data_IF_774042902410
#
_entry.id   IF_774042902410
#
_cell.length_a   1.000
_cell.length_b   1.000
_cell.length_c   1.000
_cell.angle_alpha   90.00
_cell.angle_beta   90.00
_cell.angle_gamma   90.00
#
_symmetry.space_group_name_H-M   'P 1'
#
loop_
_entity.id
_entity.type
_entity.pdbx_description
1 polymer ?
#
# COMPACT_ATOMS: atom_id res chain seq x y z
N UNK A 1 3.60 -7.93 9.69
CA UNK A 1 2.78 -6.52 10.36
C UNK A 1 1.47 -6.23 9.16
N UNK A 2 2.37 -6.08 7.84
CA UNK A 2 1.41 -5.67 6.58
C UNK A 2 0.36 -6.70 5.85
N UNK A 3 1.15 -8.33 6.11
CA UNK A 3 0.22 -9.02 5.68
C UNK A 3 -1.23 -9.46 6.45
N UNK A 4 -1.68 -9.08 7.26
CA UNK A 4 -2.97 -9.45 8.34
C UNK A 4 -4.16 -8.55 7.19
N UNK A 5 -4.21 -6.99 7.13
CA UNK A 5 -5.11 -6.51 7.15
C UNK A 5 -5.52 -6.15 5.99
N UNK A 6 -5.10 -6.71 4.93
CA UNK A 6 -5.86 -6.81 3.28
C UNK A 6 -6.73 -8.28 4.24
N UNK A 7 -6.47 -9.04 4.70
CA UNK A 7 -6.74 -10.45 5.01
C UNK A 7 -8.01 -10.54 5.84
N UNK A 8 -8.43 -9.20 6.61
CA UNK A 8 -9.16 -9.51 7.27
C UNK A 8 -10.98 -8.90 6.66
N UNK A 9 -10.77 -9.00 5.03
CA UNK A 9 -11.64 -8.77 4.39
C UNK A 9 -12.27 -9.93 3.95
N UNK A 10 -12.12 -10.94 4.52
CA UNK A 10 -12.92 -11.84 3.70
C UNK A 10 -13.72 -13.17 5.19
N UNK A 11 -13.17 -12.66 6.46
CA UNK A 11 -13.69 -13.39 7.21
C UNK A 11 -15.57 -13.68 7.63
N UNK A 12 -16.51 -12.91 7.71
CA UNK A 12 -17.33 -11.94 7.63
C UNK A 12 -18.83 -12.05 6.70
N UNK A 13 -19.14 -13.11 6.09
CA UNK A 13 -20.45 -13.12 5.43
C UNK A 13 -20.63 -14.38 5.90
N UNK A 14 -21.53 -14.98 7.30
CA UNK A 14 -22.00 -15.85 8.10
C UNK A 14 -22.61 -17.01 7.14
N UNK A 15 -22.42 -18.27 7.96
CA UNK A 15 -23.54 -18.81 8.08
C UNK A 15 -24.46 -18.31 8.50
N UNK A 16 -25.56 -18.81 7.76
CA UNK A 16 -26.84 -18.77 8.05
C UNK A 16 -27.83 -19.09 6.98
N UNK A 17 -28.52 -20.42 6.66
CA UNK A 17 -29.11 -20.74 5.84
C UNK A 17 -29.47 -22.57 5.45
N UNK A 18 -30.07 -22.92 6.33
CA UNK A 18 -30.60 -24.40 6.44
C UNK A 18 -31.09 -25.11 5.12
N UNK A 19 -30.52 -26.22 5.17
CA UNK A 19 -31.23 -27.26 4.05
C UNK A 19 -32.00 -26.74 2.97
N UNK A 20 -31.65 -27.24 2.11
CA UNK A 20 -32.51 -28.14 0.93
C UNK A 20 -32.14 -28.57 0.14
N UNK A 21 -32.17 -29.79 -0.53
CA UNK A 21 -31.45 -31.24 -0.79
C UNK A 21 -30.89 -30.45 -2.53
N UNK A 22 -29.46 -31.28 -2.57
CA UNK A 22 -28.94 -31.43 -4.04
C UNK A 22 -30.09 -32.87 -4.70
N UNK A 23 -29.92 -32.54 -6.03
CA UNK A 23 -30.49 -32.44 -6.87
C UNK A 23 -29.39 -32.71 -7.90
N UNK A 24 -29.21 -33.69 -8.68
CA UNK A 24 -27.92 -33.98 -9.40
C UNK A 24 -28.49 -34.21 -10.95
N UNK A 25 -28.52 -32.97 -12.02
CA UNK A 25 -28.56 -33.08 -13.10
C UNK A 25 -27.82 -32.51 -14.07
N UNK A 26 -26.96 -32.77 -14.87
CA UNK A 26 -26.62 -32.60 -15.89
C UNK A 26 -26.77 -30.89 -16.54
N UNK A 27 -24.80 -30.47 -16.26
CA UNK A 27 -24.16 -29.37 -16.49
C UNK A 27 -23.86 -29.61 -17.93
N UNK A 28 -24.60 -28.90 -18.86
CA UNK A 28 -24.26 -28.96 -20.18
C UNK A 28 -22.61 -28.40 -20.07
N UNK A 29 -21.82 -28.75 -21.03
CA UNK A 29 -20.33 -28.76 -21.77
C UNK A 29 -20.16 -26.94 -22.09
N UNK A 30 -19.62 -25.81 -21.39
CA UNK A 30 -19.51 -24.52 -21.89
C UNK A 30 -18.52 -24.76 -23.08
N UNK A 31 -18.96 -23.61 -24.07
CA UNK A 31 -18.22 -23.38 -24.82
C UNK A 31 -16.76 -22.91 -24.52
N UNK A 32 -15.64 -23.08 -24.88
CA UNK A 32 -14.43 -22.10 -24.60
C UNK A 32 -14.29 -20.85 -25.22
N UNK A 33 -14.02 -19.72 -24.52
CA UNK A 33 -14.13 -18.50 -24.91
C UNK A 33 -12.55 -18.31 -24.93
N UNK A 34 -12.48 -17.71 -26.36
CA UNK A 34 -11.17 -16.98 -26.68
C UNK A 34 -10.74 -15.77 -25.93
N UNK A 35 -9.22 -15.64 -25.70
CA UNK A 35 -8.41 -14.54 -24.96
C UNK A 35 -8.42 -13.23 -25.86
N UNK A 36 -9.48 -12.98 -26.70
CA UNK A 36 -9.32 -11.47 -27.35
C UNK A 36 -10.05 -10.39 -26.64
N UNK A 37 -9.84 -9.23 -26.05
CA UNK A 37 -10.26 -8.43 -26.16
C UNK A 37 -10.76 -7.40 -26.75
N UNK A 38 -11.85 -7.69 -27.28
CA UNK A 38 -12.84 -6.51 -28.16
C UNK A 38 -13.18 -6.15 -27.06
N UNK A 39 -12.95 -5.22 -26.36
CA UNK A 39 -13.73 -4.36 -25.44
C UNK A 39 -14.53 -3.25 -26.43
N UNK A 40 -15.50 -3.97 -26.49
CA UNK A 40 -16.56 -3.07 -27.39
C UNK A 40 -17.36 -1.51 -26.40
N UNK A 41 -16.64 -0.68 -26.75
CA UNK A 41 -17.44 0.62 -26.24
C UNK A 41 -18.64 0.53 -25.81
N UNK A 42 -19.19 0.67 -24.66
CA UNK A 42 -20.46 0.38 -24.59
C UNK A 42 -21.30 1.73 -24.86
N UNK A 43 -22.40 1.31 -25.30
CA UNK A 43 -23.48 2.65 -25.73
C UNK A 43 -23.75 3.34 -24.66
N UNK A 44 -23.36 3.87 -23.63
CA UNK A 44 -23.55 4.70 -22.54
C UNK A 44 -23.64 5.83 -23.00
N UNK A 45 -24.40 6.45 -22.33
CA UNK A 45 -24.20 8.20 -22.50
C UNK A 45 -23.40 8.60 -21.39
N UNK A 46 -21.54 9.02 -21.83
CA UNK A 46 -21.07 9.68 -21.19
C UNK A 46 -21.00 10.78 -20.98
N UNK A 47 -21.92 11.79 -21.39
CA UNK A 47 -22.00 13.00 -21.47
C UNK A 47 -22.13 13.73 -20.32
N UNK A 48 -20.55 14.29 -19.85
CA UNK A 48 -21.22 15.03 -18.49
C UNK A 48 -19.78 14.06 -17.40
N UNK A 49 -19.68 13.05 -17.79
CA UNK A 49 -18.89 12.27 -17.01
C UNK A 49 -17.48 13.42 -17.04
N UNK A 50 -16.81 13.37 -15.34
CA UNK A 50 -15.96 14.44 -15.75
C UNK A 50 -14.46 13.32 -15.32
N UNK A 51 -14.63 12.40 -14.92
CA UNK A 51 -13.62 11.08 -14.94
C UNK A 51 -13.07 11.09 -16.86
N UNK A 52 -14.04 11.32 -17.57
CA UNK A 52 -13.29 11.82 -18.99
C UNK A 52 -13.29 12.81 -20.09
N UNK A 53 -13.40 13.99 -18.76
CA UNK A 53 -13.55 15.29 -19.37
C UNK A 53 -11.76 15.23 -19.84
N UNK A 54 -11.45 15.74 -20.39
CA UNK A 54 -10.29 16.04 -21.07
C UNK A 54 -9.37 17.31 -20.56
N UNK A 55 -10.12 18.16 -20.22
CA UNK A 55 -9.99 19.54 -20.03
C UNK A 55 -10.12 19.32 -18.32
N UNK A 56 -10.86 18.98 -17.87
CA UNK A 56 -10.98 18.44 -16.46
C UNK A 56 -9.59 17.83 -16.26
N UNK A 57 -9.26 16.79 -16.98
CA UNK A 57 -7.65 16.25 -16.55
C UNK A 57 -6.74 17.27 -16.42
N UNK A 58 -6.64 17.63 -17.68
CA UNK A 58 -5.44 18.63 -17.81
C UNK A 58 -5.71 19.60 -16.93
N UNK A 59 -6.31 20.39 -16.50
CA UNK A 59 -6.46 21.28 -14.87
C UNK A 59 -6.24 20.49 -14.13
N UNK A 60 -6.48 19.64 -13.49
CA UNK A 60 -6.25 18.77 -12.01
C UNK A 60 -5.23 17.93 -12.51
N UNK A 61 -4.19 18.18 -13.40
CA UNK A 61 -3.34 17.05 -13.84
C UNK A 61 -2.06 17.98 -12.20
N UNK A 62 -1.85 19.33 -12.39
CA UNK A 62 -1.00 19.58 -11.38
C UNK A 62 -1.34 19.94 -10.01
N UNK A 63 -2.81 19.70 -9.50
CA UNK A 63 -3.45 19.44 -8.13
C UNK A 63 -3.10 18.04 -7.78
N UNK A 64 -3.19 16.84 -8.62
CA UNK A 64 -2.99 15.45 -8.71
C UNK A 64 -1.47 15.08 -8.59
N UNK A 65 -0.95 15.81 -9.34
CA UNK A 65 0.88 15.98 -9.10
C UNK A 65 1.23 16.08 -7.85
N UNK A 66 0.83 17.67 -7.31
CA UNK A 66 1.06 18.15 -5.69
C UNK A 66 -0.11 17.21 -4.77
N UNK A 67 -1.05 16.53 -4.90
CA UNK A 67 -1.14 15.41 -4.16
C UNK A 67 -0.08 14.29 -3.81
N UNK A 68 0.08 13.57 -4.96
CA UNK A 68 1.57 12.82 -4.35
C UNK A 68 2.49 12.98 -4.06
N UNK A 69 3.21 14.39 -4.55
CA UNK A 69 4.18 14.80 -4.41
C UNK A 69 4.05 15.71 -2.86
N UNK A 70 3.18 15.04 -2.12
CA UNK A 70 2.79 15.55 -0.50
C UNK A 70 2.61 17.39 -0.22
N UNK A 71 2.36 17.97 -1.24
CA UNK A 71 2.14 19.48 -1.32
C UNK A 71 0.60 19.69 -1.15
N UNK A 72 0.43 19.20 -0.17
CA UNK A 72 -1.34 19.36 0.33
C UNK A 72 -2.08 20.11 0.16
N UNK A 73 -1.39 21.99 1.00
CA UNK A 73 -2.22 22.94 0.69
C UNK A 73 -2.63 23.62 -0.82
N UNK A 74 -1.58 22.75 -1.63
CA UNK A 74 -1.56 23.36 -3.26
C UNK A 74 -2.58 22.39 -3.70
N UNK A 75 -2.76 20.91 -3.42
CA UNK A 75 -3.87 20.21 -4.10
C UNK A 75 -5.05 20.64 -3.56
N UNK A 76 -4.95 20.14 -2.29
CA UNK A 76 -6.54 21.12 -1.73
C UNK A 76 -7.33 22.15 -1.74
N UNK A 77 -6.76 23.25 -2.52
CA UNK A 77 -6.98 24.43 -2.75
C UNK A 77 -7.49 24.21 -4.30
N UNK A 78 -7.14 23.75 -4.94
CA UNK A 78 -7.88 23.19 -6.74
C UNK A 78 -8.66 22.12 -6.36
N UNK A 79 -8.65 21.37 -5.50
CA UNK A 79 -9.91 20.85 -5.01
C UNK A 79 -11.11 20.94 -4.26
N UNK A 80 -10.94 22.43 -3.65
CA UNK A 80 -11.79 23.06 -2.98
C UNK A 80 -12.59 24.06 -3.84
N UNK A 81 -11.65 24.57 -4.98
CA UNK A 81 -12.48 24.98 -6.16
C UNK A 81 -13.09 24.40 -7.08
N UNK A 82 -12.89 23.05 -7.19
CA UNK A 82 -13.31 22.25 -8.18
C UNK A 82 -15.06 21.75 -7.79
N UNK A 83 -14.69 21.58 -6.05
CA UNK A 83 -15.66 21.39 -5.06
C UNK A 83 -16.42 22.62 -5.61
N UNK A 84 -16.51 23.82 -5.69
CA UNK A 84 -17.38 25.18 -5.78
C UNK A 84 -17.84 24.79 -7.51
N UNK A 85 -17.46 24.75 -8.27
CA UNK A 85 -17.69 24.12 -10.11
C UNK A 85 -18.63 23.13 -9.51
N UNK A 86 -18.59 21.94 -8.91
CA UNK A 86 -19.39 20.84 -8.99
C UNK A 86 -19.33 20.24 -8.10
N UNK A 87 -20.40 20.62 -7.25
CA UNK A 87 -20.75 20.76 -5.92
C UNK A 87 -21.48 19.63 -6.05
N UNK A 88 -22.44 18.82 -6.60
CA UNK A 88 -22.90 17.83 -6.90
C UNK A 88 -22.02 16.53 -7.21
N UNK A 89 -20.49 16.61 -7.90
CA UNK A 89 -20.26 15.32 -8.70
C UNK A 89 -19.53 15.09 -7.36
N UNK A 90 -19.32 13.90 -7.19
CA UNK A 90 -18.64 12.69 -6.26
C UNK A 90 -16.77 12.93 -5.86
N UNK A 91 -16.33 13.48 -7.90
CA UNK A 91 -14.98 13.82 -7.88
C UNK A 91 -14.07 14.84 -6.96
N UNK A 92 -14.12 15.70 -6.09
CA UNK A 92 -14.21 16.47 -5.23
C UNK A 92 -14.03 15.93 -4.31
N UNK A 93 -14.76 15.72 -3.82
CA UNK A 93 -14.79 14.77 -2.38
C UNK A 93 -14.00 13.77 -1.87
N UNK A 94 -13.82 13.07 -3.70
CA UNK A 94 -12.64 11.96 -2.90
C UNK A 94 -11.08 12.29 -3.28
N UNK A 95 -11.10 13.38 -3.99
CA UNK A 95 -9.99 13.96 -3.87
C UNK A 95 -9.32 14.55 -2.37
N UNK A 96 -10.24 14.68 -1.59
CA UNK A 96 -10.12 15.57 -0.43
C UNK A 96 -10.00 14.42 0.49
N UNK A 97 -10.89 13.29 0.46
CA UNK A 97 -10.66 12.04 1.12
C UNK A 97 -9.28 11.27 0.72
N UNK A 98 -8.64 11.39 -0.72
CA UNK A 98 -7.90 10.83 -1.14
C UNK A 98 -6.12 11.60 -0.46
N UNK A 99 -6.31 12.53 -0.64
CA UNK A 99 -5.52 13.71 0.07
C UNK A 99 -5.28 13.06 1.69
N UNK A 100 -6.63 13.41 2.72
CA UNK A 100 -6.29 12.54 4.13
C UNK A 100 -5.83 11.28 3.78
N UNK A 101 -6.08 10.07 2.74
CA UNK A 101 -5.09 9.01 2.81
C UNK A 101 -4.05 9.27 2.85
N UNK A 102 -3.17 10.01 1.96
CA UNK A 102 -2.15 9.84 1.73
C UNK A 102 -1.48 10.94 2.87
N UNK A 103 -2.38 11.49 3.75
CA UNK A 103 -1.01 11.89 5.20
C UNK A 103 -1.39 10.61 6.17
N UNK A 104 -2.04 9.41 5.97
CA UNK A 104 -1.94 8.57 6.87
C UNK A 104 -1.06 7.86 6.52
N UNK A 105 -0.83 7.45 5.14
CA UNK A 105 -0.09 6.23 4.46
C UNK A 105 1.45 6.07 5.12
N UNK A 106 2.01 7.49 5.20
CA UNK A 106 3.67 7.24 5.40
C UNK A 106 3.86 6.43 6.92
N UNK A 107 3.02 6.79 7.48
CA UNK A 107 2.95 6.32 9.47
C UNK A 107 2.66 5.08 9.23
N UNK A 108 2.58 3.90 7.80
CA UNK A 108 2.39 2.81 8.45
C UNK A 108 0.95 2.99 8.96
N UNK A 109 0.02 3.53 8.77
CA UNK A 109 -1.40 3.64 8.68
C UNK A 109 -1.39 4.10 10.35
N UNK A 110 -0.54 4.10 10.90
CA UNK A 110 -0.78 4.27 12.49
C UNK A 110 -1.32 5.37 13.05
N UNK A 111 -0.66 6.42 12.06
CA UNK A 111 -2.12 8.03 12.45
C UNK A 111 -3.14 7.89 11.86
N UNK A 112 -3.70 8.26 13.33
CA UNK A 112 -5.39 8.79 13.67
C UNK A 112 -6.03 9.96 13.33
N UNK A 113 -5.42 11.00 13.66
CA UNK A 113 -5.79 12.45 13.54
C UNK A 113 -6.54 12.66 11.93
N UNK A 114 -6.42 12.12 10.90
CA UNK A 114 -7.00 12.11 9.80
C UNK A 114 -8.42 11.41 9.75
N UNK A 115 -8.18 9.92 10.58
CA UNK A 115 -9.31 9.44 10.10
C UNK A 115 -10.93 9.79 10.36
N UNK A 116 -10.99 10.77 10.99
CA UNK A 116 -12.61 11.43 10.55
C UNK A 116 -12.72 12.37 9.57
N UNK A 117 -12.12 12.96 9.18
CA UNK A 117 -11.83 13.79 7.55
C UNK A 117 -12.10 12.82 6.92
N UNK A 118 -10.91 12.06 6.50
CA UNK A 118 -11.21 10.62 5.72
C UNK A 118 -12.27 10.14 5.37
N UNK A 119 -13.17 9.70 6.77
CA UNK A 119 -14.74 8.95 6.48
C UNK A 119 -15.47 10.12 5.83
N UNK A 120 -15.59 10.83 6.57
CA UNK A 120 -16.64 12.08 6.23
C UNK A 120 -16.55 12.84 4.51
N UNK A 121 -15.10 12.25 3.79
CA UNK A 121 -14.98 12.45 2.57
C UNK A 121 -15.64 11.38 1.59
N UNK A 122 -15.36 9.86 2.17
CA UNK A 122 -16.05 8.99 2.07
C UNK A 122 -17.18 9.10 1.47
N UNK A 123 -17.75 9.14 3.14
CA UNK A 123 -19.32 9.47 3.05
C UNK A 123 -20.15 10.21 2.57
N UNK A 124 -19.23 11.48 1.89
CA UNK A 124 -19.99 12.56 1.26
C UNK A 124 -19.68 11.96 -0.23
N UNK A 125 -18.19 11.50 -0.82
CA UNK A 125 -18.40 10.66 -2.26
C UNK A 125 -19.10 9.80 -2.48
N UNK A 126 -19.35 9.01 -1.56
CA UNK A 126 -20.66 7.95 -1.55
C UNK A 126 -21.97 8.58 -1.69
N UNK A 127 -22.02 9.44 -0.64
CA UNK A 127 -23.85 10.16 -0.88
C UNK A 127 -24.05 10.29 -2.32
N UNK A 128 -22.93 11.91 -3.16
CA UNK A 128 -22.63 12.43 -4.19
C UNK A 128 -23.34 11.34 -5.05
N UNK A 129 -21.91 9.92 -5.28
CA UNK A 129 -22.47 9.07 -6.47
C UNK A 129 -23.74 7.99 -6.47
N UNK A 130 -24.53 7.87 -5.21
CA UNK A 130 -25.34 7.46 -5.01
C UNK A 130 -26.40 8.29 -5.66
N UNK A 131 -26.77 9.14 -5.48
CA UNK A 131 -27.66 10.36 -6.42
C UNK A 131 -27.51 10.17 -7.69
N UNK A 132 -26.13 10.35 -8.64
CA UNK A 132 -26.08 10.18 -10.09
C UNK A 132 -26.49 8.75 -10.07
N UNK A 133 -26.04 7.57 -9.46
CA UNK A 133 -26.51 6.11 -9.94
C UNK A 133 -28.25 6.12 -10.59
N UNK A 134 -28.34 6.50 -8.80
CA UNK A 134 -30.52 6.29 -8.79
C UNK A 134 -31.21 7.08 -9.91
N UNK A 135 -29.75 8.24 -10.67
CA UNK A 135 -31.09 8.98 -11.80
C UNK A 135 -30.77 8.25 -12.99
N UNK A 136 -29.22 7.36 -13.10
CA UNK A 136 -29.05 6.32 -14.19
C UNK A 136 -28.06 5.59 -13.78
N UNK A 137 -28.93 4.04 -14.03
CA UNK A 137 -28.11 2.35 -13.10
C UNK A 137 -27.12 2.80 -14.22
N UNK A 138 -26.95 3.17 -15.45
CA UNK A 138 -25.91 2.80 -15.79
C UNK A 138 -24.63 4.09 -16.22
N UNK A 139 -24.83 4.91 -15.11
CA UNK A 139 -23.40 6.13 -14.88
C UNK A 139 -22.20 5.06 -14.72
N UNK A 140 -21.33 4.32 -14.97
CA UNK A 140 -20.17 3.82 -14.67
C UNK A 140 -19.34 4.51 -14.41
N UNK A 141 -18.86 6.16 -14.38
CA UNK A 141 -18.61 6.69 -13.86
C UNK A 141 -19.13 6.84 -11.70
N UNK A 142 -20.33 6.98 -11.42
CA UNK A 142 -20.79 6.65 -10.37
C UNK A 142 -20.92 5.55 -9.77
N UNK A 143 -20.62 4.02 -10.98
CA UNK A 143 -20.06 3.19 -10.16
C UNK A 143 -18.92 3.16 -9.68
N UNK A 144 -18.42 3.13 -10.76
CA UNK A 144 -16.67 3.49 -10.21
C UNK A 144 -16.28 4.61 -9.09
N UNK A 145 -17.07 5.35 -8.63
CA UNK A 145 -16.81 6.69 -7.74
C UNK A 145 -17.34 5.75 -6.29
N UNK A 146 -17.99 4.96 -6.30
CA UNK A 146 -18.86 4.15 -5.71
C UNK A 146 -17.65 3.34 -5.02
N UNK A 147 -17.50 2.27 -6.08
CA UNK A 147 -16.54 1.41 -5.84
C UNK A 147 -15.10 2.04 -4.91
N UNK A 148 -14.94 2.74 -5.45
CA UNK A 148 -13.38 3.49 -5.10
C UNK A 148 -13.75 4.04 -3.69
N UNK A 149 -14.78 4.64 -3.02
CA UNK A 149 -15.04 5.13 -1.92
C UNK A 149 -15.16 3.81 -1.07
N UNK A 150 -16.06 3.33 -0.99
CA UNK A 150 -16.31 1.95 -0.25
C UNK A 150 -15.09 0.95 -0.38
N UNK A 151 -14.37 0.92 -1.06
CA UNK A 151 -13.09 0.55 -1.40
C UNK A 151 -11.73 0.88 -0.38
N UNK A 152 -11.90 1.69 -0.08
CA UNK A 152 -10.84 3.00 0.79
C UNK A 152 -11.38 3.47 2.10
N UNK A 153 -12.70 3.06 2.68
CA UNK A 153 -13.56 2.99 3.43
C UNK A 153 -13.29 1.90 4.14
N UNK A 154 -13.72 0.78 3.10
CA UNK A 154 -13.24 -0.84 3.91
C UNK A 154 -11.70 -1.13 4.27
N UNK A 155 -10.92 -0.34 3.38
CA UNK A 155 -9.22 -0.60 4.24
C UNK A 155 -8.72 0.14 5.08
N UNK A 156 -9.39 1.35 5.21
CA UNK A 156 -9.16 2.17 6.92
C UNK A 156 -9.70 1.27 7.66
N UNK A 157 -11.07 1.12 7.41
CA UNK A 157 -11.80 0.46 8.95
C UNK A 157 -11.29 -1.24 8.95
N UNK A 158 -10.83 -2.02 8.10
CA UNK A 158 -9.89 -2.74 8.81
C UNK A 158 -8.85 -2.68 9.42
N UNK A 159 -7.48 -1.30 8.75
CA UNK A 159 -6.33 -1.31 9.86
C UNK A 159 -7.05 -0.62 10.75
N UNK A 160 -8.26 -0.32 11.27
CA UNK A 160 -8.56 0.08 12.40
C UNK A 160 -9.47 -1.02 13.28
N UNK A 161 -9.52 -2.13 12.72
CA UNK A 161 -9.92 -2.79 13.15
C UNK A 161 -11.59 -3.30 13.65
N UNK A 162 -12.20 -2.45 12.84
CA UNK A 162 -13.83 -2.14 12.67
C UNK A 162 -14.30 -3.20 11.08
N UNK A 163 -13.69 -4.32 11.66
CA UNK A 163 -14.11 -5.30 10.65
C UNK A 163 -15.78 -5.82 10.20
N UNK A 164 -16.68 -5.18 11.07
CA UNK A 164 -18.20 -5.52 10.75
C UNK A 164 -18.42 -4.16 9.67
N UNK A 165 -17.69 -3.31 9.83
CA UNK A 165 -18.04 -1.84 8.66
C UNK A 165 -16.98 -2.32 7.50
N UNK A 166 -15.72 -2.54 7.83
CA UNK A 166 -14.84 -3.20 6.42
C UNK A 166 -15.51 -3.92 5.63
N UNK A 167 -16.29 -5.31 6.52
CA UNK A 167 -16.98 -6.11 5.39
C UNK A 167 -18.25 -5.63 4.70
N UNK A 168 -18.70 -4.91 5.80
CA UNK A 168 -20.09 -3.87 4.84
C UNK A 168 -19.81 -3.28 3.47
N UNK A 169 -18.48 -2.43 3.97
CA UNK A 169 -18.18 -1.81 2.72
C UNK A 169 -17.29 -2.40 1.55
N UNK A 170 -16.90 -3.46 1.49
CA UNK A 170 -15.64 -4.54 0.63
C UNK A 170 -17.02 -5.21 -0.71
N UNK A 171 -18.43 -5.51 0.20
CA UNK A 171 -19.04 -6.03 -0.36
C UNK A 171 -19.81 -4.90 -1.43
N UNK A 172 -20.27 -3.80 -0.76
CA UNK A 172 -20.46 -2.63 -2.05
C UNK A 172 -19.30 -2.10 -2.85
N UNK A 173 -18.15 -2.11 -2.60
CA UNK A 173 -17.17 -1.71 -3.19
C UNK A 173 -17.23 -2.99 -4.35
N UNK A 174 -16.85 -4.32 -4.66
CA UNK A 174 -17.31 -5.15 -5.40
C UNK A 174 -18.49 -5.29 -6.16
N UNK A 175 -19.64 -4.89 -5.45
CA UNK A 175 -21.05 -4.81 -6.46
C UNK A 175 -20.92 -3.90 -7.29
N UNK A 176 -20.15 -2.67 -6.67
CA UNK A 176 -20.18 -1.60 -8.00
C UNK A 176 -18.49 -1.71 -8.80
N UNK A 177 -17.76 -2.27 -8.44
CA UNK A 177 -16.90 -2.53 -8.96
C UNK A 177 -17.40 -3.63 -10.47
N UNK A 178 -17.94 -4.61 -9.90
CA UNK A 178 -18.52 -5.58 -11.01
C UNK A 178 -19.66 -4.18 -12.20
N UNK A 179 -20.52 -4.02 -11.66
CA UNK A 179 -21.09 -2.66 -12.80
C UNK A 179 -20.10 -1.84 -13.25
N UNK A 180 -19.73 -1.21 -12.78
CA UNK A 180 -18.24 -0.15 -13.80
C UNK A 180 -17.40 -0.99 -14.60
N UNK A 181 -17.66 -2.07 -14.28
CA UNK A 181 -16.42 -3.31 -15.58
C UNK A 181 -17.21 -2.85 -16.75
N UNK A 182 -18.12 -2.42 -16.98
CA UNK A 182 -18.90 -2.72 -18.76
C UNK A 182 -17.71 -1.09 -19.31
N UNK A 183 -17.63 -0.33 -18.30
CA UNK A 183 -16.94 0.89 -18.84
C UNK A 183 -15.66 0.86 -19.03
N UNK A 184 -14.91 -0.69 -19.22
CA UNK A 184 -13.69 -0.87 -18.70
C UNK A 184 -12.87 -0.53 -20.43
N UNK A 185 -13.60 -0.68 -21.59
CA UNK A 185 -13.17 -0.14 -22.61
C UNK A 185 -13.09 1.32 -22.97
N UNK A 186 -13.60 2.14 -21.98
CA UNK A 186 -14.46 3.60 -22.16
C UNK A 186 -12.83 4.29 -21.74
N UNK A 187 -12.23 3.89 -20.64
CA UNK A 187 -10.95 4.68 -20.16
C UNK A 187 -10.13 3.63 -18.97
N UNK A 188 -8.87 3.54 -19.01
CA UNK A 188 -8.04 3.02 -18.54
C UNK A 188 -8.17 3.08 -16.90
N UNK A 189 -9.05 4.29 -16.10
CA UNK A 189 -9.25 4.04 -15.07
C UNK A 189 -10.18 3.36 -14.35
N UNK A 190 -11.11 2.60 -15.07
CA UNK A 190 -11.88 1.64 -14.99
C UNK A 190 -11.75 0.15 -14.62
N UNK A 191 -10.34 0.23 -15.04
CA UNK A 191 -9.73 -0.73 -15.08
C UNK A 191 -8.80 -1.63 -13.80
N UNK A 192 -8.39 -0.08 -13.06
CA UNK A 192 -7.69 -0.70 -12.04
C UNK A 192 -8.23 -1.21 -10.90
N UNK A 193 -9.39 -1.26 -11.00
CA UNK A 193 -10.55 -1.92 -9.35
C UNK A 193 -9.95 -3.65 -9.64
N UNK A 194 -10.73 -3.56 -11.29
CA UNK A 194 -10.41 -5.17 -11.85
C UNK A 194 -8.97 -6.06 -11.74
N UNK A 195 -8.03 -4.93 -12.07
CA UNK A 195 -6.51 -5.31 -12.03
C UNK A 195 -6.33 -5.87 -10.34
N UNK A 196 -6.15 -5.56 -9.28
CA UNK A 196 -6.11 -5.58 -8.13
C UNK A 196 -6.88 -6.92 -7.79
N UNK A 197 -8.27 -6.87 -8.14
CA UNK A 197 -8.87 -8.20 -7.73
C UNK A 197 -8.45 -9.43 -8.56
N UNK A 198 -8.05 -9.24 -10.28
CA UNK A 198 -7.73 -10.15 -10.91
C UNK A 198 -6.17 -10.83 -9.82
N UNK A 199 -5.50 -9.93 -9.55
CA UNK A 199 -4.12 -10.10 -9.03
C UNK A 199 -4.44 -11.08 -7.68
N UNK A 200 -4.98 -10.20 -6.66
CA UNK A 200 -5.38 -10.44 -5.29
C UNK A 200 -6.08 -11.65 -4.77
N UNK A 201 -7.26 -12.10 -5.84
CA UNK A 201 -7.81 -13.20 -5.48
C UNK A 201 -7.17 -14.47 -5.31
N UNK A 202 -6.38 -14.69 -6.62
CA UNK A 202 -5.05 -15.28 -6.81
C UNK A 202 -4.53 -15.52 -5.82
N UNK A 203 -3.58 -14.46 -5.13
CA UNK A 203 -2.60 -14.38 -4.39
C UNK A 203 -3.10 -14.61 -3.19
N UNK A 204 -4.25 -14.46 -2.74
CA UNK A 204 -4.59 -14.65 -1.22
C UNK A 204 -4.76 -16.27 -1.23
N UNK A 205 -5.40 -16.93 -1.95
CA UNK A 205 -6.04 -18.20 -2.01
C UNK A 205 -4.57 -18.83 -2.58
N UNK A 206 -4.01 -18.41 -2.25
CA UNK A 206 -2.50 -19.37 -2.74
C UNK A 206 -1.34 -19.05 -0.82
N UNK A 207 -1.65 -17.74 -0.76
CA UNK A 207 -0.92 -17.44 0.39
C UNK A 207 -1.50 -17.87 1.90
N UNK A 208 -2.87 -18.12 1.44
CA UNK A 208 -3.60 -17.91 2.91
C UNK A 208 -4.40 -19.12 2.96
N UNK A 209 -4.27 -20.36 2.90
CA UNK A 209 -5.26 -21.57 2.57
C UNK A 209 -6.35 -21.47 3.78
N UNK A 210 -6.90 -21.07 4.64
CA UNK A 210 -7.70 -20.45 5.21
C UNK A 210 -8.76 -19.44 4.51
N UNK A 211 -8.53 -18.81 3.70
CA UNK A 211 -9.03 -18.10 2.97
C UNK A 211 -9.91 -18.26 2.21
N UNK A 212 -9.32 -19.73 1.17
CA UNK A 212 -9.89 -20.12 0.15
C UNK A 212 -11.25 -20.54 -0.02
N UNK A 213 -11.96 -20.78 1.14
CA UNK A 213 -13.94 -21.05 0.85
C UNK A 213 -14.33 -19.64 0.60
N UNK A 214 -13.66 -18.29 0.93
CA UNK A 214 -14.41 -17.46 0.68
C UNK A 214 -14.06 -16.62 -0.51
N UNK A 215 -13.11 -17.03 -1.03
CA UNK A 215 -12.79 -16.46 -2.23
C UNK A 215 -13.08 -17.43 -3.49
N UNK A 216 -14.34 -18.50 -3.08
CA UNK A 216 -14.61 -19.25 -4.20
C UNK A 216 -16.67 -17.88 -4.38
N UNK A 217 -16.57 -17.11 -3.41
CA UNK A 217 -17.88 -16.00 -3.54
C UNK A 217 -17.35 -15.25 -4.44
N UNK A 218 -16.00 -15.09 -4.82
CA UNK A 218 -15.35 -13.93 -5.61
C UNK A 218 -15.06 -14.06 -6.85
N UNK A 219 -15.29 -12.89 -8.11
CA UNK A 219 -14.87 -13.29 -9.09
C UNK A 219 -13.32 -13.96 -9.53
N UNK A 220 -12.87 -15.06 -10.00
CA UNK A 220 -11.87 -15.64 -10.73
C UNK A 220 -11.21 -14.84 -11.43
N UNK A 221 -10.09 -15.03 -10.31
CA UNK A 221 -9.45 -13.78 -10.58
C UNK A 221 -8.05 -14.60 -11.90
N UNK A 222 -7.13 -13.78 -12.61
CA UNK A 222 -5.64 -14.04 -13.12
C UNK A 222 -4.51 -13.53 -12.80
N UNK A 223 -3.89 -13.95 -12.27
CA UNK A 223 -2.34 -12.84 -11.66
C UNK A 223 -1.92 -11.95 -13.07
N UNK A 224 -1.85 -13.08 -14.40
CA UNK A 224 -0.77 -12.56 -15.14
C UNK A 224 -1.35 -11.41 -15.53
N UNK A 225 -2.77 -11.70 -15.79
CA UNK A 225 -3.78 -10.66 -16.45
C UNK A 225 -4.29 -8.96 -15.68
N UNK A 226 -3.93 -9.52 -13.90
CA UNK A 226 -4.00 -8.73 -13.28
C UNK A 226 -2.36 -7.71 -13.13
N UNK A 227 -1.52 -8.12 -13.15
CA UNK A 227 -0.51 -7.31 -13.54
C UNK A 227 -0.45 -6.53 -15.25
N UNK A 228 -0.77 -7.15 -15.77
CA UNK A 228 -0.76 -7.12 -17.35
C UNK A 228 -1.69 -5.50 -17.61
N UNK A 229 -3.51 -5.30 -16.91
CA UNK A 229 -3.96 -4.54 -16.56
C UNK A 229 -3.59 -3.17 -15.90
N UNK A 230 -2.93 -3.73 -14.41
CA UNK A 230 -2.32 -2.67 -13.54
C UNK A 230 -1.53 -1.96 -14.28
N UNK A 231 -0.60 -3.01 -14.70
CA UNK A 231 0.62 -2.02 -16.02
C UNK A 231 0.00 -0.88 -17.06
N UNK A 232 -1.04 -1.26 -17.39
CA UNK A 232 -2.09 -0.57 -18.51
C UNK A 232 -2.11 0.45 -17.75
N UNK A 233 -3.06 0.54 -16.82
CA UNK A 233 -3.39 1.84 -15.80
C UNK A 233 -2.26 2.54 -15.50
N UNK A 234 -1.22 1.88 -14.94
CA UNK A 234 -0.07 2.54 -14.39
C UNK A 234 0.63 3.44 -15.53
N UNK A 235 0.34 2.89 -16.59
CA UNK A 235 0.93 3.92 -17.91
C UNK A 235 0.30 4.86 -19.14
N UNK A 236 -1.09 4.71 -18.78
CA UNK A 236 -1.92 5.00 -19.43
C UNK A 236 -3.16 5.80 -18.74
N UNK A 237 -3.07 5.37 -17.52
CA UNK A 237 -4.07 6.14 -16.55
C UNK A 237 -3.73 7.97 -16.30
N UNK A 238 -5.02 8.46 -16.03
CA UNK A 238 -4.38 9.82 -15.34
C UNK A 238 -4.88 10.51 -13.78
N UNK A 239 -6.26 10.17 -13.29
CA UNK A 239 -6.37 9.74 -11.94
C UNK A 239 -5.95 8.49 -10.96
N UNK A 240 -5.79 7.22 -11.82
CA UNK A 240 -5.47 6.40 -11.31
C UNK A 240 -4.28 5.82 -11.22
N UNK A 241 -3.87 6.44 -12.13
CA UNK A 241 -1.93 5.78 -12.58
C UNK A 241 -0.91 6.42 -11.68
N UNK A 242 -1.09 7.16 -10.44
CA UNK A 242 -0.13 7.10 -9.36
C UNK A 242 -0.01 5.96 -8.48
N UNK A 243 -1.73 5.69 -8.43
CA UNK A 243 -2.44 4.81 -7.29
C UNK A 243 -1.83 2.60 -8.22
N UNK A 244 -2.14 2.85 -9.35
CA UNK A 244 -1.51 1.66 -10.10
C UNK A 244 -0.06 1.99 -10.25
N UNK A 245 0.74 2.88 -10.57
CA UNK A 245 2.29 2.33 -10.20
C UNK A 245 2.51 2.39 -8.98
N UNK A 246 2.06 2.86 -7.74
CA UNK A 246 2.46 2.78 -6.16
C UNK A 246 2.22 0.73 -5.89
N UNK A 247 0.79 0.74 -6.11
CA UNK A 247 0.10 -1.31 -6.02
C UNK A 247 0.92 -2.25 -6.54
N UNK A 248 1.91 -1.71 -8.64
CA UNK A 248 2.61 -2.24 -8.69
C UNK A 248 3.85 -2.22 -8.50
N UNK A 249 4.40 -1.22 -8.04
CA UNK A 249 5.51 -1.36 -7.45
C UNK A 249 6.09 -2.30 -6.49
N UNK A 250 4.83 -2.17 -5.17
CA UNK A 250 4.85 -3.23 -4.08
C UNK A 250 4.45 -4.49 -4.51
N UNK A 251 3.50 -5.03 -5.44
CA UNK A 251 3.60 -5.96 -6.14
C UNK A 251 4.65 -6.97 -6.28
N UNK A 252 5.15 -5.89 -7.41
CA UNK A 252 6.55 -6.44 -7.57
C UNK A 252 7.53 -7.07 -7.24
N UNK A 253 7.59 -5.94 -5.61
CA UNK A 253 8.93 -6.30 -4.92
C UNK A 253 8.75 -7.22 -3.56
N UNK A 254 7.24 -6.94 -2.78
CA UNK A 254 6.88 -7.63 -2.20
C UNK A 254 6.33 -8.92 -2.07
N UNK A 255 5.46 -9.06 -3.58
CA UNK A 255 4.61 -10.34 -3.59
C UNK A 255 5.63 -11.58 -4.46
N UNK A 256 5.83 -10.50 -5.84
CA UNK A 256 6.62 -11.15 -6.91
C UNK A 256 8.05 -11.31 -6.85
N UNK A 257 8.48 -10.66 -5.15
CA UNK A 257 9.99 -11.05 -5.11
C UNK A 257 10.42 -10.50 -6.67
N UNK A 258 10.52 -9.90 -7.38
CA UNK A 258 10.82 -9.39 -8.82
C UNK A 258 11.39 -8.22 -8.63
N UNK A 259 12.92 -7.83 -7.72
CA UNK A 259 13.64 -6.95 -7.74
C UNK A 259 14.05 -6.08 -8.97
N UNK A 260 14.23 -6.76 -10.12
CA UNK A 260 14.72 -6.18 -11.47
C UNK A 260 13.35 -5.24 -11.94
N UNK A 261 12.57 -5.88 -11.85
CA UNK A 261 10.86 -5.36 -12.26
C UNK A 261 10.21 -4.06 -11.31
N UNK A 262 10.36 -4.41 -10.17
CA UNK A 262 10.16 -3.12 -9.33
C UNK A 262 10.88 -2.06 -9.61
N UNK A 263 12.11 -1.80 -9.78
CA UNK A 263 13.31 -0.59 -9.31
C UNK A 263 13.05 0.30 -10.73
N UNK A 264 12.42 0.20 -11.67
CA UNK A 264 12.15 1.14 -12.50
C UNK A 264 10.63 2.04 -12.21
N UNK A 265 9.99 0.94 -11.74
CA UNK A 265 8.53 2.06 -10.79
C UNK A 265 9.11 2.47 -9.34
N UNK A 266 9.67 2.25 -8.67
CA UNK A 266 9.95 2.68 -7.55
C UNK A 266 10.97 3.97 -7.78
N UNK A 267 12.16 4.44 -8.77
CA UNK A 267 12.63 4.96 -9.12
C UNK A 267 11.54 6.24 -10.04
N UNK A 268 11.10 5.66 -11.13
CA UNK A 268 9.89 6.84 -11.62
C UNK A 268 9.26 7.24 -10.37
N UNK A 269 8.59 6.79 -9.48
CA UNK A 269 7.96 7.37 -8.30
C UNK A 269 8.09 8.44 -7.75
N UNK A 270 9.42 7.82 -7.15
CA UNK A 270 10.26 8.96 -6.18
C UNK A 270 11.16 9.91 -6.72
N UNK A 271 11.31 9.86 -8.31
CA UNK A 271 11.86 11.11 -9.34
C UNK A 271 10.69 12.33 -9.29
N UNK A 272 9.42 11.99 -9.76
CA UNK A 272 8.64 12.17 -10.43
C UNK A 272 7.65 13.27 -8.83
N UNK A 273 7.78 12.51 -8.01
CA UNK A 273 7.74 13.02 -6.44
C UNK A 273 8.49 12.66 -5.33
N UNK A 274 9.78 13.60 -5.63
CA UNK A 274 10.74 13.51 -4.61
C UNK A 274 10.54 13.83 -2.85
N UNK A 275 8.87 14.58 -2.86
CA UNK A 275 8.97 15.19 -1.86
C UNK A 275 7.40 14.30 -0.64
N UNK A 276 7.54 13.12 -1.88
CA UNK A 276 6.50 11.38 -1.08
C UNK A 276 7.67 11.09 -0.30
N UNK A 277 7.18 11.13 1.28
CA UNK A 277 7.99 10.31 1.92
C UNK A 277 7.86 8.70 1.73
N UNK A 278 6.16 8.00 1.46
CA UNK A 278 6.33 6.83 1.42
C UNK A 278 7.38 6.33 0.38
N UNK A 279 7.03 6.84 -0.86
CA UNK A 279 8.05 6.66 -2.10
C UNK A 279 9.15 6.94 -2.36
N UNK A 280 10.03 7.70 -1.41
CA UNK A 280 11.41 8.21 -1.08
C UNK A 280 12.44 6.93 -0.16
N UNK A 281 11.50 6.54 0.57
CA UNK A 281 11.38 5.30 1.43
C UNK A 281 11.41 3.94 0.83
N UNK A 282 10.53 3.85 -0.04
CA UNK A 282 10.19 2.42 -0.56
C UNK A 282 11.61 2.41 -1.93
N UNK A 283 11.44 3.46 -2.25
CA UNK A 283 12.70 3.71 -3.27
C UNK A 283 14.15 3.09 -2.82
N UNK A 284 14.48 3.77 -1.67
CA UNK A 284 15.53 3.93 -0.71
C UNK A 284 16.08 2.26 -0.18
N UNK A 285 14.71 1.32 0.03
CA UNK A 285 14.49 -0.24 0.56
C UNK A 285 14.72 -1.11 -0.85
N UNK A 286 14.46 -0.57 -2.02
CA UNK A 286 14.44 -1.23 -3.66
C UNK A 286 15.90 -1.20 -3.86
N UNK A 287 16.50 0.12 -3.25
CA UNK A 287 18.69 0.13 -4.03
C UNK A 287 18.73 -0.34 -3.23
N UNK A 288 18.77 -0.61 -1.37
CA UNK A 288 19.80 -1.27 -0.82
C UNK A 288 19.25 -2.44 -1.13
N UNK A 289 18.10 -3.57 -1.82
CA UNK A 289 17.90 -4.53 -2.10
C UNK A 289 18.65 -4.99 -3.50
N UNK A 290 19.22 -3.84 -4.34
CA UNK A 290 19.90 -4.11 -5.11
C UNK A 290 20.97 -4.07 -4.99
N UNK A 291 21.71 -3.48 -3.97
CA UNK A 291 23.43 -3.75 -3.30
C UNK A 291 23.20 -1.79 -4.44
N UNK A 292 23.15 -1.41 -4.87
CA UNK A 292 23.51 -0.13 -5.06
C UNK A 292 23.41 1.18 -3.76
N UNK A 293 24.77 0.93 -3.39
CA UNK A 293 25.55 1.28 -1.88
C UNK A 293 25.54 2.80 -2.22
N UNK A 294 25.77 3.40 -3.50
CA UNK A 294 25.86 5.34 -4.33
C UNK A 294 24.54 5.74 -3.53
N UNK A 295 23.58 4.86 -4.41
CA UNK A 295 22.25 5.40 -4.44
C UNK A 295 21.33 5.74 -3.11
N UNK A 296 21.78 4.27 -2.61
CA UNK A 296 20.81 4.13 -1.09
C UNK A 296 21.55 4.62 -0.17
N UNK A 297 22.72 5.50 0.17
CA UNK A 297 23.39 6.24 0.28
C UNK A 297 22.98 8.03 0.44
N UNK A 298 22.78 8.05 -0.55
CA UNK A 298 22.42 9.68 -1.21
C UNK A 298 20.85 9.91 -0.88
N UNK A 299 19.88 8.43 -1.18
CA UNK A 299 18.38 8.81 -0.90
C UNK A 299 18.57 8.83 0.30
N UNK A 300 18.94 7.84 1.57
CA UNK A 300 18.87 7.52 2.73
C UNK A 300 19.52 8.93 3.57
N UNK A 301 20.50 9.60 3.17
CA UNK A 301 20.78 11.08 3.91
C UNK A 301 19.63 12.12 3.41
N UNK A 302 19.19 12.15 2.29
CA UNK A 302 18.07 12.93 2.00
C UNK A 302 16.75 12.74 2.49
N UNK A 303 16.75 11.43 2.77
CA UNK A 303 15.55 11.26 3.66
C UNK A 303 15.71 11.95 5.45
N UNK A 304 16.95 11.89 5.84
CA UNK A 304 17.02 12.32 6.82
C UNK A 304 17.15 13.91 7.39
N UNK A 305 17.50 14.58 6.09
CA UNK A 305 17.53 15.99 5.77
C UNK A 305 16.33 16.40 5.87
N UNK A 306 15.08 15.63 5.34
CA UNK A 306 13.79 16.11 4.98
C UNK A 306 13.11 15.50 6.65
N UNK A 307 13.43 14.78 7.16
CA UNK A 307 13.04 14.55 8.74
C UNK A 307 13.43 15.84 9.14
N UNK A 308 14.79 16.03 9.63
CA UNK A 308 15.78 17.14 9.91
C UNK A 308 14.54 18.78 9.64
N UNK A 309 14.57 18.85 8.66
CA UNK A 309 13.07 20.10 8.10
C UNK A 309 11.76 19.69 8.35
N UNK A 310 11.33 19.06 9.14
CA UNK A 310 9.74 18.57 9.49
C UNK A 310 8.98 18.33 8.00
N UNK A 311 9.32 17.83 7.29
CA UNK A 311 8.77 17.71 5.69
C UNK A 311 7.31 16.74 6.10
N UNK A 312 6.41 17.12 5.35
CA UNK A 312 5.26 16.00 5.73
C UNK A 312 5.65 14.65 5.62
N UNK A 313 4.77 13.93 6.47
CA UNK A 313 5.51 11.93 5.57
C UNK A 313 6.72 11.65 6.24
N UNK A 314 7.66 12.72 6.56
CA UNK A 314 9.10 12.39 6.81
C UNK A 314 9.12 12.27 8.34
N UNK A 315 8.59 11.02 8.60
CA UNK A 315 8.64 10.69 10.09
C UNK A 315 9.86 9.38 10.86
N UNK A 316 9.61 8.97 11.93
CA UNK A 316 10.72 8.03 12.80
C UNK A 316 10.60 6.50 11.69
N UNK A 317 9.27 6.37 10.94
CA UNK A 317 9.74 5.39 10.33
C UNK A 317 10.53 5.19 8.98
N UNK A 318 10.37 6.68 8.22
CA UNK A 318 11.87 6.79 7.07
C UNK A 318 12.98 6.99 7.68
N UNK A 319 13.24 7.47 9.03
CA UNK A 319 14.06 7.12 9.59
C UNK A 319 14.86 6.28 9.87
N UNK A 320 13.90 5.15 10.60
CA UNK A 320 14.61 3.85 11.06
C UNK A 320 14.96 3.15 9.69
N UNK A 321 14.63 3.29 8.24
CA UNK A 321 15.20 2.42 7.22
C UNK A 321 16.61 3.25 7.06
N UNK A 322 16.31 4.76 6.48
CA UNK A 322 17.19 5.52 6.34
C UNK A 322 18.55 5.01 6.91
N UNK A 323 18.33 5.14 8.03
CA UNK A 323 19.86 5.17 9.53
C UNK A 323 20.08 3.33 9.78
N UNK A 324 19.05 3.01 9.39
CA UNK A 324 19.63 0.69 9.35
C UNK A 324 20.64 0.89 7.66
N UNK A 325 20.07 1.37 6.45
CA UNK A 325 20.65 1.03 5.75
C UNK A 325 22.21 1.95 5.43
N UNK A 326 22.55 3.46 6.12
CA UNK A 326 23.80 3.77 5.63
C UNK A 326 24.45 3.11 7.06
N UNK A 327 23.78 2.67 8.55
CA UNK A 327 24.58 1.82 9.22
C UNK A 327 25.16 0.47 8.48
N UNK A 328 24.52 -0.17 7.57
CA UNK A 328 25.01 -1.33 7.11
C UNK A 328 26.08 -0.45 6.06
N UNK A 329 26.07 0.24 5.45
CA UNK A 329 26.86 0.51 3.95
C UNK A 329 28.62 1.09 5.08
N UNK A 330 28.45 1.96 6.35
CA UNK A 330 29.62 2.57 6.96
C UNK A 330 30.16 1.38 7.35
N UNK A 331 29.47 0.03 7.95
CA UNK A 331 29.67 -1.25 8.23
C UNK A 331 30.88 -1.79 7.30
N UNK A 332 30.08 -1.77 5.92
CA UNK A 332 30.92 -2.33 4.63
C UNK A 332 31.99 -1.78 4.52
N UNK A 333 32.11 -0.54 4.46
CA UNK A 333 33.35 0.55 4.51
C UNK A 333 34.43 0.44 5.31
N UNK A 334 33.69 -0.47 6.86
CA UNK A 334 34.70 -0.46 8.15
C UNK A 334 34.68 0.85 8.82
N UNK A 335 33.72 1.58 8.53
CA UNK A 335 33.90 2.90 9.46
C UNK A 335 32.81 2.53 10.73
N UNK A 336 33.41 1.95 11.40
CA UNK A 336 32.61 1.27 12.67
C UNK A 336 32.20 2.17 13.70
N UNK A 337 32.69 2.97 13.86
CA UNK A 337 32.24 4.12 14.77
C UNK A 337 31.15 4.92 13.98
N UNK A 338 30.81 5.04 12.84
CA UNK A 338 29.50 5.59 11.71
C UNK A 338 28.30 4.85 11.98
N UNK A 339 29.24 3.70 11.27
CA UNK A 339 27.90 2.50 11.51
C UNK A 339 27.02 2.03 13.02
N UNK A 340 28.00 1.98 14.15
CA UNK A 340 27.67 2.07 15.53
C UNK A 340 26.17 3.23 15.60
N UNK A 341 26.58 4.49 15.42
CA UNK A 341 25.89 5.92 15.86
C UNK A 341 24.19 5.44 14.77
N UNK A 342 24.82 5.02 13.58
CA UNK A 342 23.40 5.25 12.53
C UNK A 342 22.35 3.88 12.89
N UNK A 343 23.38 2.84 13.35
CA UNK A 343 22.52 1.45 14.19
C UNK A 343 21.59 1.46 15.37
N UNK A 344 22.47 2.73 15.86
CA UNK A 344 21.93 3.49 17.64
C UNK A 344 20.81 4.24 17.33
N UNK A 345 20.99 4.91 16.30
CA UNK A 345 19.58 6.02 16.08
C UNK A 345 18.26 5.09 15.12
N UNK A 346 18.79 4.17 14.55
CA UNK A 346 17.25 3.42 14.03
C UNK A 346 16.91 2.32 14.95
N UNK A 347 17.47 2.21 16.21
CA UNK A 347 16.80 1.89 17.43
C UNK A 347 15.46 2.90 18.18
N UNK A 348 16.62 3.99 18.07
CA UNK A 348 16.03 4.80 18.81
C UNK A 348 14.52 5.43 17.74
N UNK A 349 14.46 5.24 16.81
CA UNK A 349 13.66 5.58 15.65
C UNK A 349 12.42 4.93 15.79
N UNK A 350 13.13 3.65 16.04
CA UNK A 350 11.88 2.01 16.15
C UNK A 350 11.05 2.29 17.43
N UNK A 351 11.70 2.91 18.46
CA UNK A 351 11.19 2.99 19.83
C UNK A 351 10.12 4.34 19.95
N UNK A 352 10.69 5.55 19.03
CA UNK A 352 9.98 6.43 19.27
C UNK A 352 8.32 5.93 18.51
N UNK A 353 8.06 5.02 18.29
CA UNK A 353 6.76 4.53 16.56
C UNK A 353 6.54 3.17 17.84
N UNK A 354 7.18 2.62 19.06
CA UNK A 354 7.19 1.34 18.97
C UNK A 354 7.19 -0.15 18.30
N UNK A 355 8.37 0.17 17.35
CA UNK A 355 8.47 -0.77 16.22
C UNK A 355 9.46 -1.42 16.20
N UNK A 356 9.86 -1.62 17.77
CA UNK A 356 11.15 -2.63 18.37
C UNK A 356 11.18 -3.29 18.18
N UNK A 357 10.41 -4.72 17.56
CA UNK A 357 10.68 -5.79 17.43
C UNK A 357 10.28 -5.92 15.87
N UNK A 358 10.40 -4.81 14.74
CA UNK A 358 10.65 -4.60 13.24
C UNK A 358 11.70 -5.25 12.94
N UNK A 359 12.05 -5.93 11.64
CA UNK A 359 12.92 -6.47 11.41
C UNK A 359 14.40 -5.67 11.06
N UNK A 360 14.15 -4.57 10.69
CA UNK A 360 15.56 -3.67 10.99
C UNK A 360 15.92 -3.22 12.00
N UNK A 361 15.02 -2.98 12.74
CA UNK A 361 15.44 -2.57 14.55
C UNK A 361 16.08 -3.94 15.36
N UNK A 362 15.67 -5.14 15.22
CA UNK A 362 16.22 -6.37 15.45
C UNK A 362 17.70 -6.47 14.82
N UNK A 363 18.01 -6.64 13.38
CA UNK A 363 19.06 -6.50 12.78
C UNK A 363 20.10 -5.41 13.09
N UNK A 364 19.43 -4.16 13.44
CA UNK A 364 20.09 -2.95 14.03
C UNK A 364 21.08 -3.13 15.25
N UNK A 365 20.40 -3.95 16.48
CA UNK A 365 20.70 -4.12 17.27
C UNK A 365 21.57 -5.52 18.12
N UNK A 366 21.10 -6.31 16.75
CA UNK A 366 22.64 -7.19 16.15
C UNK A 366 23.44 -6.99 15.84
N UNK A 367 23.60 -5.90 14.67
CA UNK A 367 24.86 -4.82 14.65
C UNK A 367 24.97 -4.63 15.57
N UNK A 368 24.71 -3.87 16.40
CA UNK A 368 25.21 -3.23 17.65
C UNK A 368 26.39 -4.10 18.87
N UNK A 369 25.01 -5.72 18.76
CA UNK A 369 25.99 -6.67 19.93
C UNK A 369 27.28 -6.71 18.94
N UNK A 370 27.19 -7.71 17.77
CA UNK A 370 28.72 -8.01 17.11
C UNK A 370 29.24 -6.71 16.76
N UNK A 371 29.47 -5.59 16.78
CA UNK A 371 30.47 -4.12 16.49
C UNK A 371 30.74 -4.36 18.10
N UNK A 372 29.67 -4.57 19.35
CA UNK A 372 30.40 -4.51 20.37
C UNK A 372 31.38 -5.38 21.37
N UNK A 373 31.39 -6.51 20.27
CA UNK A 373 31.82 -8.23 20.85
C UNK A 373 33.59 -7.89 19.98
N UNK A 374 33.21 -7.43 18.89
CA UNK A 374 34.23 -7.01 18.09
C UNK A 374 35.48 -6.37 18.57
N UNK A 375 34.34 -4.68 19.50
CA UNK A 375 35.15 -4.04 20.35
C UNK A 375 35.65 -4.51 21.48
N UNK A 376 35.51 -5.67 22.11
CA UNK A 376 35.96 -6.63 23.64
C UNK A 376 34.81 -5.48 24.54
N UNK A 377 33.67 -5.10 23.78
CA UNK A 377 32.95 -4.42 25.02
C UNK A 377 31.45 -5.72 25.59
N UNK A 378 32.00 -6.39 26.30
CA UNK A 378 31.53 -7.51 26.89
C UNK A 378 29.89 -6.93 27.28
N UNK A 379 29.95 -5.98 28.29
CA UNK A 379 28.89 -5.55 28.90
C UNK A 379 27.61 -4.71 27.71
N UNK A 380 28.31 -4.48 27.15
CA UNK A 380 27.45 -3.89 25.83
C UNK A 380 26.94 -5.09 24.86
N UNK A 381 27.52 -6.13 24.80
CA UNK A 381 27.22 -7.08 23.67
C UNK A 381 26.38 -8.31 24.34
N UNK A 382 26.49 -8.19 26.01
CA UNK A 382 25.46 -9.26 26.16
C UNK A 382 24.47 -8.44 26.89
N UNK A 383 24.03 -6.77 26.48
CA UNK A 383 23.06 -6.34 26.30
C UNK A 383 21.88 -6.35 25.43
N UNK A 384 22.70 -6.29 24.10
CA UNK A 384 22.38 -6.47 22.89
C UNK A 384 21.96 -7.65 22.26
N UNK A 385 22.36 -8.34 22.56
CA UNK A 385 22.26 -9.61 22.27
C UNK A 385 21.19 -10.01 23.22
N UNK A 386 20.99 -9.77 24.28
CA UNK A 386 19.41 -10.02 25.49
C UNK A 386 18.16 -9.56 24.41
N UNK A 387 18.54 -8.30 24.45
CA UNK A 387 17.42 -7.71 23.78
C UNK A 387 17.01 -8.21 22.25
N UNK A 388 17.82 -9.07 21.49
CA UNK A 388 17.82 -9.35 19.94
C UNK A 388 17.20 -10.94 20.45
N UNK A 389 17.58 -11.47 21.81
CA UNK A 389 16.50 -12.62 22.16
C UNK A 389 15.17 -12.85 22.47
N UNK A 390 15.04 -11.54 23.18
CA UNK A 390 13.97 -10.98 23.60
C UNK A 390 12.68 -10.44 22.32
N UNK A 391 13.20 -9.85 21.65
CA UNK A 391 12.13 -8.79 20.46
C UNK A 391 12.53 -9.63 19.25
N UNK A 392 13.44 -10.77 18.54
CA UNK A 392 13.40 -11.34 17.89
C UNK A 392 12.74 -12.53 17.19
N UNK A 393 12.02 -13.21 16.37
CA UNK A 393 10.91 -14.39 16.12
C UNK A 393 11.85 -15.17 16.32
N UNK A 394 11.17 -16.71 17.35
CA UNK A 394 12.20 -17.27 17.65
C UNK A 394 12.79 -18.13 16.52
N UNK A 395 12.16 -18.23 15.44
CA UNK A 395 12.59 -18.92 13.89
C UNK A 395 13.96 -18.64 12.81
N UNK A 396 13.90 -17.32 13.77
CA UNK A 396 14.69 -16.31 12.70
C UNK A 396 16.46 -16.77 12.82
N UNK A 397 17.81 -16.54 12.54
CA UNK A 397 18.59 -16.65 12.68
C UNK A 397 18.93 -15.54 13.68
N UNK A 398 18.94 -14.19 13.43
CA UNK A 398 19.24 -13.09 14.42
C UNK A 398 18.82 -14.07 16.29
N UNK A 399 17.24 -14.63 16.37
CA UNK A 399 17.17 -15.27 17.81
C UNK A 399 18.03 -16.73 17.92
N UNK A 400 18.68 -17.41 17.01
CA UNK A 400 19.30 -18.48 16.56
C UNK A 400 20.70 -17.88 17.79
N UNK A 401 21.51 -16.58 16.56
CA UNK A 401 22.88 -16.39 17.24
C UNK A 401 22.99 -15.55 18.68
N UNK A 402 21.89 -14.86 18.41
CA UNK A 402 21.50 -13.70 20.30
C UNK A 402 21.81 -15.05 21.61
N UNK A 403 20.99 -16.13 21.09
CA UNK A 403 20.51 -17.53 22.44
C UNK A 403 22.04 -18.26 22.68
N UNK A 404 22.33 -18.39 21.48
CA UNK A 404 23.65 -19.01 21.20
C UNK A 404 25.24 -17.78 22.16
N UNK A 405 25.33 -17.17 21.68
CA UNK A 405 26.16 -16.40 22.33
C UNK A 405 25.53 -16.03 23.93
N UNK A 406 24.34 -15.78 24.04
CA UNK A 406 24.48 -15.88 25.91
C UNK A 406 24.61 -17.30 26.31
N UNK A 407 24.31 -18.40 25.56
CA UNK A 407 24.89 -19.10 26.75
C UNK A 407 26.22 -19.66 26.77
N UNK A 408 26.91 -19.37 26.32
CA UNK A 408 28.57 -19.18 26.39
C UNK A 408 28.67 -18.56 27.25
N UNK A 409 28.45 -16.78 26.85
CA UNK A 409 29.68 -15.80 27.74
C UNK A 409 28.75 -15.61 29.33
N UNK A 410 27.01 -15.66 29.60
CA UNK A 410 26.25 -15.57 30.73
C UNK A 410 27.03 -16.60 31.99
N UNK A 411 27.48 -17.80 31.31
CA UNK A 411 28.26 -18.48 32.05
C UNK A 411 29.38 -17.95 33.10
N UNK A 412 30.15 -17.12 32.20
CA UNK A 412 31.80 -16.65 32.72
C UNK A 412 31.81 -15.09 32.96
N UNK A 413 30.21 -14.53 33.05
CA UNK A 413 30.43 -13.66 33.91
C UNK A 413 29.62 -13.48 35.41
#
# INVERSE_FOLDING_TARGET
MYRTSLLLLLLLAPWLGRAQRLDSALVPLMPKVDLANVEVAPAANTKGWLLLDKDMQLELDGAIHNLYNFKFDKAERQFRSLRRRYPEHPLPYLLMGLSQWWKIMPTNLREKKYDKAFFAYMDTTVRKAEVLYKQDNENYEAAFFLSAAYGFDAHLNAERRNWSKATFSSRRALDYLQKSKQANGLSPEFLFGQALINYYQVWIAENYPLLRPVMLFFPKGNKQLGLTQLKNVADNGFYTAPEAKFFLMKILFEEEKNLPAALPTARYLANNYPDNAFFQRFYAMVVYHENDQVECERVSREILAKINQGMPGYEAISGRYATYFLGTIMQQRKQYAEAKDYFQRCVVFAESTGETSSGFCVSATLNLARLADDAHDQKAALRHYTEVEDKAERDTPAYREARDYLKTHKKQS
#
